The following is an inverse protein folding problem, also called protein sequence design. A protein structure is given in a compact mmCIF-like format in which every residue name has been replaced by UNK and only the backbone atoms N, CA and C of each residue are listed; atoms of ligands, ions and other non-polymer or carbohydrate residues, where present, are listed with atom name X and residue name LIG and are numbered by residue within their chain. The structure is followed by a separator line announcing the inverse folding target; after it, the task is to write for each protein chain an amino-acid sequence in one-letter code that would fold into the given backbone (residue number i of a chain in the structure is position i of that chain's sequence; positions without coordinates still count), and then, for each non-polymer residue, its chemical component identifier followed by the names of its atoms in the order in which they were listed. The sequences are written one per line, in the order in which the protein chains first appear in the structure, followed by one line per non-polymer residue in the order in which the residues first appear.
data_IF_217397030233
#
_entry.id   IF_217397030233
#
_cell.length_a   1.000
_cell.length_b   1.000
_cell.length_c   1.000
_cell.angle_alpha   90.00
_cell.angle_beta   90.00
_cell.angle_gamma   90.00
#
_symmetry.space_group_name_H-M   'P 1'
#
loop_
_entity.id
_entity.type
_entity.pdbx_description
1 polymer ?
#
# COMPACT_ATOMS: atom_id res chain seq x y z
N UNK A 1 4.53 -1.21 -52.08
CA UNK A 1 3.82 -1.84 -50.61
C UNK A 1 2.17 -0.96 -50.64
N UNK A 2 1.90 -2.79 -50.37
CA UNK A 2 0.40 -2.45 -50.47
C UNK A 2 -0.11 -2.27 -49.41
N UNK A 3 -1.79 -1.80 -50.26
CA UNK A 3 -2.42 -1.50 -49.19
C UNK A 3 -2.89 -2.17 -47.69
N UNK A 4 -2.78 -4.03 -48.69
CA UNK A 4 -3.08 -5.00 -47.27
C UNK A 4 -2.06 -5.11 -46.05
N UNK A 5 -0.88 -4.25 -46.45
CA UNK A 5 0.31 -4.22 -45.45
C UNK A 5 0.04 -3.22 -44.29
N UNK A 6 -0.68 -1.93 -45.11
CA UNK A 6 -0.91 -0.93 -43.99
C UNK A 6 -2.02 -1.18 -43.09
N UNK A 7 -3.27 -2.10 -43.80
CA UNK A 7 -4.29 -2.54 -42.80
C UNK A 7 -3.89 -3.15 -41.43
N UNK A 8 -3.02 -4.26 -42.18
CA UNK A 8 -2.02 -5.13 -41.15
C UNK A 8 -1.86 -4.26 -40.13
N UNK A 9 -0.69 -3.66 -40.36
CA UNK A 9 -0.38 -2.93 -39.16
C UNK A 9 -0.93 -1.81 -38.61
N UNK A 10 -2.23 -1.21 -38.88
CA UNK A 10 -2.98 -0.24 -38.26
C UNK A 10 -3.82 -1.76 -37.09
N UNK A 11 -3.73 -2.61 -37.67
CA UNK A 11 -4.77 -3.62 -36.78
C UNK A 11 -3.85 -4.08 -35.59
N UNK A 12 -2.19 -4.36 -36.04
CA UNK A 12 -1.65 -4.96 -34.69
C UNK A 12 -1.61 -3.31 -33.93
N UNK A 13 -0.86 -2.52 -34.35
CA UNK A 13 -1.30 -1.09 -33.36
C UNK A 13 -2.48 -0.83 -32.33
N UNK A 14 -3.95 -1.32 -33.23
CA UNK A 14 -4.85 -1.41 -32.35
C UNK A 14 -4.57 -2.37 -31.10
N UNK A 15 -4.53 -3.57 -31.15
CA UNK A 15 -4.20 -4.48 -30.41
C UNK A 15 -3.16 -3.95 -29.49
N UNK A 16 -2.25 -3.58 -29.82
CA UNK A 16 -1.15 -3.31 -28.88
C UNK A 16 -1.77 -2.38 -27.78
N UNK A 17 -2.65 -1.19 -28.30
CA UNK A 17 -3.10 -0.40 -27.33
C UNK A 17 -4.03 -0.69 -26.06
N UNK A 18 -4.27 -2.34 -26.82
CA UNK A 18 -5.29 -2.80 -25.59
C UNK A 18 -4.52 -3.57 -24.17
N UNK A 19 -3.13 -3.94 -24.70
CA UNK A 19 -2.24 -4.17 -23.34
C UNK A 19 -2.44 -3.54 -22.31
N UNK A 20 -3.32 -3.65 -20.95
CA UNK A 20 -2.65 -3.11 -19.93
C UNK A 20 -1.62 -3.60 -19.55
N UNK A 21 -0.12 -2.44 -18.92
CA UNK A 21 0.83 -2.96 -19.11
C UNK A 21 0.55 -2.85 -17.48
N UNK A 22 0.22 -4.59 -16.78
CA UNK A 22 0.20 -4.68 -15.86
C UNK A 22 1.86 -4.99 -14.77
N UNK A 23 2.48 -3.66 -14.79
CA UNK A 23 2.96 -4.30 -13.95
C UNK A 23 3.49 -4.28 -12.50
N UNK A 24 3.75 -6.03 -12.41
CA UNK A 24 3.90 -6.33 -11.10
C UNK A 24 5.43 -5.10 -10.60
N UNK A 25 5.14 -4.74 -9.66
CA UNK A 25 6.33 -3.64 -9.31
C UNK A 25 6.18 -3.78 -7.71
N UNK A 26 7.68 -4.36 -7.89
CA UNK A 26 8.20 -4.00 -6.27
C UNK A 26 8.26 -2.16 -6.27
N UNK A 27 7.65 -1.88 -4.94
CA UNK A 27 7.80 -0.43 -5.02
C UNK A 27 8.94 0.18 -4.27
N UNK A 28 9.52 1.26 -4.44
CA UNK A 28 10.38 2.06 -3.75
C UNK A 28 10.17 3.28 -3.25
N UNK A 29 9.98 3.61 -2.04
CA UNK A 29 9.65 5.00 -1.83
C UNK A 29 10.62 5.87 -0.67
N UNK A 30 11.02 6.58 -1.06
CA UNK A 30 11.75 7.58 -0.27
C UNK A 30 10.67 8.47 0.72
N UNK A 31 11.10 8.81 1.63
CA UNK A 31 10.35 9.62 2.87
C UNK A 31 11.75 10.25 3.24
N UNK A 32 11.58 11.64 2.99
CA UNK A 32 13.07 12.56 3.95
C UNK A 32 12.26 13.41 4.87
N UNK A 33 12.47 13.14 6.03
CA UNK A 33 11.96 14.68 7.15
C UNK A 33 10.96 15.74 6.93
N UNK A 34 9.98 14.06 6.62
CA UNK A 34 8.35 14.41 6.40
C UNK A 34 7.72 14.37 7.74
N UNK A 35 6.69 15.48 8.40
CA UNK A 35 5.68 15.62 9.02
C UNK A 35 4.19 14.97 8.50
N UNK A 36 3.80 14.73 7.39
CA UNK A 36 2.67 14.60 7.42
C UNK A 36 1.56 13.56 7.48
N UNK A 37 0.89 13.41 8.16
CA UNK A 37 -0.01 12.74 8.77
C UNK A 37 -0.31 11.12 8.25
N UNK A 38 -0.26 11.33 7.59
CA UNK A 38 -0.66 9.99 6.07
C UNK A 38 0.30 10.63 4.94
N UNK A 39 0.53 9.06 4.52
CA UNK A 39 0.96 9.42 3.29
C UNK A 39 1.08 7.67 2.71
N UNK A 40 -0.04 7.96 1.56
CA UNK A 40 -0.34 6.78 0.69
C UNK A 40 1.29 5.88 -0.05
N UNK A 41 0.98 4.90 -0.03
CA UNK A 41 2.14 4.37 -0.87
C UNK A 41 1.58 3.71 -2.29
N UNK A 42 0.91 2.32 -2.11
CA UNK A 42 0.65 1.58 -2.71
C UNK A 42 -1.37 1.23 -3.07
N UNK A 43 -1.89 0.27 -4.10
CA UNK A 43 -2.89 -0.27 -4.51
C UNK A 43 -2.69 -1.19 -4.86
N UNK A 44 -3.55 -2.55 -4.35
CA UNK A 44 -3.18 -3.49 -4.57
C UNK A 44 -4.93 -4.39 -4.32
N UNK A 45 -5.09 -5.30 -5.37
CA UNK A 45 -6.36 -6.24 -5.06
C UNK A 45 -5.88 -7.42 -4.77
N UNK A 46 -5.87 -7.69 -3.27
CA UNK A 46 -5.53 -9.16 -2.92
C UNK A 46 -6.71 -10.49 -2.90
N UNK A 47 -6.79 -11.56 -2.84
CA UNK A 47 -7.22 -12.67 -2.99
C UNK A 47 -7.05 -13.23 -1.88
N UNK A 48 -8.02 -14.30 -1.37
CA UNK A 48 -7.51 -15.38 -0.15
C UNK A 48 -6.31 -15.29 0.25
N UNK A 49 -5.39 -15.81 -0.51
CA UNK A 49 -3.79 -15.83 -0.43
C UNK A 49 -2.83 -14.44 -0.56
N UNK A 50 -3.43 -13.44 -0.21
CA UNK A 50 -2.34 -12.36 -0.37
C UNK A 50 -1.77 -12.20 0.91
N UNK A 51 -0.23 -11.40 0.53
CA UNK A 51 1.05 -11.22 0.92
C UNK A 51 1.30 -9.66 0.68
N UNK A 52 1.31 -9.09 1.39
CA UNK A 52 2.58 -7.60 1.82
C UNK A 52 3.78 -7.64 2.22
N UNK A 53 4.66 -8.04 1.46
CA UNK A 53 6.30 -7.65 1.92
C UNK A 53 6.44 -6.34 2.27
N UNK A 54 6.95 -5.68 3.58
CA UNK A 54 6.85 -4.20 3.82
C UNK A 54 9.06 -4.33 4.71
N UNK A 55 9.77 -3.97 4.00
CA UNK A 55 11.02 -3.53 4.10
C UNK A 55 11.14 -2.22 4.43
N UNK A 56 11.55 -1.88 5.44
CA UNK A 56 11.40 -0.27 5.40
C UNK A 56 13.14 0.10 6.57
N UNK A 57 14.11 0.60 5.86
CA UNK A 57 15.48 1.22 6.14
C UNK A 57 15.53 2.48 6.35
N UNK A 58 16.95 2.71 6.79
CA UNK A 58 17.19 3.95 7.12
C UNK A 58 16.51 5.15 8.03
N UNK A 59 15.52 3.97 8.77
CA UNK A 59 14.40 4.50 9.45
C UNK A 59 15.24 5.95 10.86
N UNK A 60 14.89 6.92 10.91
CA UNK A 60 15.26 8.51 11.66
C UNK A 60 14.03 8.60 12.50
N UNK A 61 14.23 9.35 13.17
CA UNK A 61 12.71 9.95 14.20
C UNK A 61 13.37 11.32 14.83
N UNK A 62 12.85 12.48 14.10
CA UNK A 62 13.59 13.62 14.98
C UNK A 62 12.74 13.82 16.19
N UNK A 63 12.14 12.99 16.85
CA UNK A 63 11.82 13.27 18.72
C UNK A 63 11.29 11.42 18.53
N UNK A 64 11.95 10.99 19.38
CA UNK A 64 11.79 9.27 19.66
C UNK A 64 10.94 8.93 21.27
N UNK A 65 10.95 10.48 22.08
CA UNK A 65 10.13 10.54 23.70
C UNK A 65 8.87 10.24 22.64
N UNK A 66 8.28 10.57 21.77
CA UNK A 66 6.68 10.28 21.33
C UNK A 66 6.32 8.74 21.82
N UNK A 67 5.04 8.82 21.52
CA UNK A 67 4.13 7.44 21.56
C UNK A 67 4.47 6.93 20.34
N UNK A 68 5.09 5.96 19.96
CA UNK A 68 5.71 5.04 18.71
C UNK A 68 4.50 4.10 18.41
N UNK A 69 3.43 3.93 19.24
CA UNK A 69 2.45 2.63 18.98
C UNK A 69 1.14 3.64 18.17
N UNK A 70 1.40 4.71 17.51
CA UNK A 70 1.05 5.60 17.03
C UNK A 70 1.46 6.18 15.66
N UNK A 71 2.50 5.65 15.38
CA UNK A 71 3.46 5.66 14.08
C UNK A 71 3.62 4.38 13.00
N UNK A 72 2.86 4.26 12.01
CA UNK A 72 3.30 3.06 11.63
C UNK A 72 2.62 3.26 9.76
N UNK A 73 2.73 2.02 9.37
CA UNK A 73 1.83 1.12 8.24
C UNK A 73 0.46 0.54 8.91
N UNK A 74 -0.30 0.75 7.78
CA UNK A 74 -1.94 -0.30 7.54
C UNK A 74 -2.19 -0.25 6.17
N UNK A 75 -3.10 -1.04 6.05
CA UNK A 75 -4.13 -1.24 4.78
C UNK A 75 -5.24 -0.95 5.51
N UNK A 76 -5.84 -0.61 4.12
CA UNK A 76 -7.25 0.36 4.20
C UNK A 76 -7.99 -0.25 2.53
N UNK A 77 -9.77 -0.56 2.28
CA UNK A 77 -10.26 -0.09 1.48
C UNK A 77 -10.70 0.97 1.10
N UNK A 78 -10.89 1.45 0.21
CA UNK A 78 -11.34 2.45 -0.36
C UNK A 78 -12.54 3.12 0.71
N UNK A 79 -13.55 2.37 0.67
CA UNK A 79 -14.74 2.16 1.90
C UNK A 79 -14.22 2.92 3.39
N UNK A 80 -13.48 1.63 3.59
CA UNK A 80 -12.96 1.89 4.77
C UNK A 80 -12.07 3.35 5.37
N UNK A 81 -11.50 3.43 4.81
CA UNK A 81 -10.70 4.88 4.23
C UNK A 81 -11.49 6.04 4.40
N UNK A 82 -12.33 6.11 3.27
CA UNK A 82 -13.90 7.13 3.51
C UNK A 82 -14.13 7.34 5.16
N UNK A 83 -14.62 6.06 6.02
CA UNK A 83 -15.38 6.00 6.95
C UNK A 83 -14.12 6.71 8.20
N UNK A 84 -13.11 6.04 7.97
CA UNK A 84 -11.86 6.50 8.68
C UNK A 84 -12.09 7.93 8.39
N UNK A 85 -11.27 8.85 7.41
CA UNK A 85 -11.74 10.45 7.34
C UNK A 85 -12.86 11.08 7.74
N UNK A 86 -14.27 10.49 7.92
CA UNK A 86 -15.21 10.72 8.80
C UNK A 86 -15.15 10.57 10.30
N UNK A 87 -14.37 9.77 10.43
CA UNK A 87 -14.23 9.50 11.65
C UNK A 87 -13.56 10.52 12.38
N UNK A 88 -12.10 10.95 11.61
CA UNK A 88 -11.50 12.16 11.94
C UNK A 88 -12.22 13.18 11.72
N UNK A 89 -13.04 13.83 10.97
CA UNK A 89 -13.22 15.16 10.51
C UNK A 89 -14.63 15.43 11.74
N UNK A 90 -15.62 13.82 12.45
CA UNK A 90 -16.32 14.31 13.44
C UNK A 90 -15.27 14.10 14.77
N UNK A 91 -14.38 13.93 14.85
CA UNK A 91 -13.01 13.93 16.12
C UNK A 91 -13.07 12.93 17.19
N UNK A 92 -14.30 12.01 16.73
CA UNK A 92 -14.34 10.46 17.25
C UNK A 92 -12.69 9.66 17.27
N UNK A 93 -12.14 10.03 16.20
CA UNK A 93 -10.50 9.29 16.42
C UNK A 93 -9.63 11.01 16.28
N UNK A 94 -8.73 10.84 16.68
CA UNK A 94 -7.45 11.57 16.30
C UNK A 94 -6.29 11.28 15.54
N UNK A 95 -6.22 9.77 15.12
CA UNK A 95 -5.71 9.50 14.32
C UNK A 95 -6.15 8.13 13.50
N UNK A 96 -6.09 7.76 12.28
CA UNK A 96 -6.25 6.70 11.48
C UNK A 96 -5.70 5.25 12.06
N UNK A 97 -5.05 5.09 12.59
CA UNK A 97 -4.53 4.23 13.30
C UNK A 97 -5.28 3.61 14.46
N UNK A 98 -5.94 4.64 14.82
CA UNK A 98 -6.92 4.16 16.09
C UNK A 98 -8.19 3.94 15.46
N UNK A 99 -8.61 3.40 14.37
CA UNK A 99 -9.94 2.82 13.76
C UNK A 99 -9.76 1.87 13.82
N UNK A 100 -10.93 1.01 14.31
CA UNK A 100 -10.82 -0.59 14.06
C UNK A 100 -11.38 -0.84 12.36
N UNK A 101 -11.50 -0.10 11.82
CA UNK A 101 -11.60 -0.04 9.89
C UNK A 101 -10.24 -0.88 9.22
N UNK A 102 -9.20 -0.03 10.11
CA UNK A 102 -7.42 -0.62 9.69
C UNK A 102 -6.79 -1.53 10.04
N UNK A 103 -6.83 -2.01 9.01
CA UNK A 103 -5.74 -3.46 9.33
C UNK A 103 -3.94 -3.20 9.39
N UNK A 104 -3.87 -2.64 10.58
CA UNK A 104 -2.53 -2.57 11.31
C UNK A 104 -1.29 -3.70 10.55
N UNK A 105 -0.67 -2.88 10.00
CA UNK A 105 0.37 -3.89 9.68
C UNK A 105 1.96 -4.03 10.22
N UNK A 106 2.34 -2.78 10.69
CA UNK A 106 3.66 -2.21 11.54
C UNK A 106 3.76 -0.95 12.32
N UNK A 107 3.72 -1.17 13.61
CA UNK A 107 3.87 0.39 14.23
C UNK A 107 5.27 0.55 15.10
N UNK A 108 5.60 1.24 15.23
CA UNK A 108 7.18 1.83 14.89
C UNK A 108 7.44 1.51 16.66
N UNK A 109 6.43 1.35 17.22
CA UNK A 109 6.98 0.87 18.85
C UNK A 109 7.69 -0.55 19.41
N UNK A 110 7.26 -1.65 17.50
CA UNK A 110 7.76 -2.64 18.12
C UNK A 110 9.52 -2.70 17.44
N UNK A 111 10.00 -1.17 17.04
CA UNK A 111 11.53 -1.72 16.22
C UNK A 111 12.19 -1.27 17.35
N UNK A 112 12.03 -1.96 18.34
CA UNK A 112 13.00 -1.90 19.76
C UNK A 112 14.09 -1.01 19.79
N UNK A 113 14.74 -0.19 19.26
CA UNK A 113 15.83 0.93 18.93
C UNK A 113 16.39 0.47 17.94
N UNK A 114 15.87 -0.39 16.36
CA UNK A 114 16.31 -0.84 15.13
C UNK A 114 16.20 0.56 14.47
N UNK A 115 16.83 0.77 13.00
CA UNK A 115 16.90 1.89 12.41
C UNK A 115 15.46 0.87 11.13
N UNK A 116 15.91 -0.32 10.83
CA UNK A 116 15.19 -1.24 10.26
C UNK A 116 14.01 -2.04 10.51
N UNK A 117 13.25 -2.63 9.35
CA UNK A 117 12.18 -3.87 10.10
C UNK A 117 12.10 -4.06 8.48
N UNK A 118 11.51 -5.57 8.88
CA UNK A 118 11.26 -6.44 7.60
C UNK A 118 9.75 -7.27 8.10
N UNK A 119 8.82 -7.01 7.42
CA UNK A 119 7.57 -7.97 7.45
C UNK A 119 7.30 -8.23 6.85
N UNK A 120 6.22 -9.67 7.07
CA UNK A 120 5.45 -10.78 6.04
C UNK A 120 3.77 -9.68 6.58
N UNK A 121 3.53 -9.65 6.00
CA UNK A 121 1.44 -9.68 6.56
C UNK A 121 0.76 -10.21 5.71
N UNK A 122 0.04 -10.81 6.03
CA UNK A 122 -0.53 -11.95 5.20
C UNK A 122 -2.14 -11.34 5.49
N UNK A 123 -2.77 -11.19 3.88
CA UNK A 123 -4.70 -10.81 3.61
C UNK A 123 -5.17 -12.22 3.11
N UNK A 124 -6.41 -11.95 3.81
CA UNK A 124 -6.74 -13.00 3.73
C UNK A 124 -8.28 -13.14 3.33
N UNK A 125 -9.09 -11.63 3.07
CA UNK A 125 -10.30 -10.91 2.81
C UNK A 125 -9.83 -10.54 1.66
N UNK A 126 -10.57 -10.80 0.32
CA UNK A 126 -10.13 -10.60 -1.04
C UNK A 126 -10.92 -9.12 -1.44
N UNK A 127 -10.39 -8.02 -1.20
CA UNK A 127 -10.43 -6.90 -1.50
C UNK A 127 -9.14 -6.22 -2.20
N UNK A 128 -9.36 -5.05 -2.44
CA UNK A 128 -8.76 -3.76 -3.04
C UNK A 128 -8.11 -2.71 -1.83
N UNK A 129 -6.69 -3.05 -1.36
CA UNK A 129 -6.73 -2.24 -0.63
C UNK A 129 -5.29 -1.30 -0.91
N UNK A 130 -5.63 -0.23 0.09
CA UNK A 130 -4.37 0.81 -0.25
C UNK A 130 -2.90 0.50 0.98
N UNK A 131 -2.06 0.43 0.64
CA UNK A 131 -1.02 0.46 1.97
C UNK A 131 -0.57 2.14 2.47
N UNK A 132 -0.93 2.60 3.49
CA UNK A 132 -0.78 3.60 4.02
C UNK A 132 0.09 3.99 4.77
N UNK A 133 0.85 5.07 5.51
CA UNK A 133 1.57 5.19 6.48
C UNK A 133 1.21 6.15 7.07
N UNK A 134 0.88 6.53 8.46
CA UNK A 134 0.20 7.22 9.49
C UNK A 134 1.29 7.71 10.82
N UNK A 135 1.34 8.93 11.08
CA UNK A 135 2.25 9.88 11.45
C UNK A 135 0.97 10.49 12.13
N UNK A 136 0.69 9.72 13.81
CA UNK A 136 -0.56 10.57 14.59
C UNK A 136 0.34 11.54 15.72
N UNK A 137 1.62 12.63 15.13
CA UNK A 137 2.26 13.29 15.97
C UNK A 137 3.12 14.22 14.87
N UNK A 138 1.52 14.86 13.90
CA UNK A 138 2.14 15.77 12.64
C UNK A 138 3.00 17.39 13.46
N UNK A 139 3.89 17.60 12.71
CA UNK A 139 4.85 18.68 13.55
C UNK A 139 5.30 18.47 14.30
N UNK A 140 5.29 17.51 15.18
CA UNK A 140 6.25 17.13 16.16
C UNK A 140 7.39 16.04 16.12
N UNK A 141 7.47 15.19 14.95
CA UNK A 141 7.60 14.26 14.75
C UNK A 141 8.14 14.32 12.98
N UNK A 142 9.10 14.48 12.66
CA UNK A 142 9.71 13.86 11.11
C UNK A 142 10.15 12.66 11.02
N UNK A 143 9.90 12.27 9.67
CA UNK A 143 10.35 10.72 9.83
C UNK A 143 11.14 10.77 8.13
N UNK A 144 12.37 10.01 8.51
CA UNK A 144 12.92 10.04 7.27
C UNK A 144 13.41 8.17 7.30
N UNK A 145 12.83 7.58 5.92
CA UNK A 145 13.23 6.23 6.02
C UNK A 145 13.07 5.58 4.16
N UNK A 146 13.62 4.78 3.96
CA UNK A 146 13.23 3.96 2.65
C UNK A 146 12.58 2.60 3.02
N UNK A 147 11.34 2.68 1.95
CA UNK A 147 10.37 2.00 2.32
C UNK A 147 10.56 1.07 0.79
N UNK A 148 10.44 -0.09 1.11
CA UNK A 148 10.29 -1.12 0.22
C UNK A 148 8.51 -2.03 0.28
N UNK A 149 8.08 -2.35 -0.68
CA UNK A 149 7.04 -3.19 -0.62
C UNK A 149 6.83 -3.83 -1.65
N UNK A 150 6.39 -4.71 -1.46
CA UNK A 150 5.81 -5.85 -2.28
C UNK A 150 4.37 -6.48 -1.90
N UNK A 151 3.55 -6.15 -3.04
CA UNK A 151 1.81 -6.36 -2.65
C UNK A 151 1.40 -8.12 -3.83
N UNK A 152 1.44 -8.89 -3.25
CA UNK A 152 1.00 -10.29 -4.36
C UNK A 152 0.17 -10.96 -4.15
N UNK A 153 -0.39 -11.82 -4.56
CA UNK A 153 -1.54 -13.26 -4.14
C UNK A 153 -0.37 -14.10 -4.23
N UNK A 154 -0.72 -15.39 -3.58
CA UNK A 154 0.27 -16.86 -4.01
C UNK A 154 -0.95 -17.73 -5.16
N UNK A 155 -0.47 -17.99 -6.06
CA UNK A 155 -1.11 -19.08 -7.23
C UNK A 155 -1.21 -20.19 -6.31
N UNK A 156 -2.33 -21.16 -5.62
CA UNK A 156 -3.07 -22.14 -4.66
C UNK A 156 -2.60 -23.32 -4.96
N UNK A 157 -1.97 -23.13 -6.36
CA UNK A 157 -1.36 -24.69 -6.50
C UNK A 157 0.38 -24.88 -6.45
N UNK A 158 0.89 -23.73 -7.01
CA UNK A 158 2.61 -23.48 -6.70
C UNK A 158 2.79 -22.95 -5.82
N UNK A 159 2.23 -21.81 -4.81
CA UNK A 159 3.11 -20.98 -4.18
C UNK A 159 3.65 -20.09 -5.03
N UNK A 160 3.43 -19.75 -5.88
CA UNK A 160 4.22 -18.90 -6.89
C UNK A 160 3.69 -17.06 -6.54
N UNK A 161 4.49 -16.73 -6.30
CA UNK A 161 3.94 -15.19 -6.41
C UNK A 161 3.29 -14.54 -7.59
N UNK A 162 2.44 -14.30 -7.34
CA UNK A 162 1.37 -13.52 -8.53
C UNK A 162 1.02 -12.23 -8.17
N UNK A 163 2.58 -11.50 -8.71
CA UNK A 163 1.80 -10.01 -8.66
C UNK A 163 1.07 -8.77 -9.33
N UNK A 164 0.22 -10.21 -10.00
CA UNK A 164 -1.53 -9.34 -10.64
C UNK A 164 -2.15 -9.11 -9.22
N UNK A 165 -2.77 -8.18 -9.34
CA UNK A 165 -3.96 -7.61 -8.92
C UNK A 165 -4.82 -8.15 -9.57
N UNK A 166 -6.10 -8.72 -8.41
CA UNK A 166 -7.29 -8.99 -8.75
C UNK A 166 -7.87 -8.05 -9.41
N UNK A 167 -8.97 -7.75 -10.15
CA UNK A 167 -9.87 -7.01 -10.65
C UNK A 167 -11.32 -7.52 -9.82
N UNK A 168 -11.58 -6.57 -8.97
CA UNK A 168 -12.51 -6.22 -8.32
C UNK A 168 -13.51 -5.58 -8.89
N UNK A 169 -14.19 -5.48 -9.77
CA UNK A 169 -15.09 -4.86 -10.43
C UNK A 169 -16.05 -4.17 -9.32
N UNK A 170 -16.77 -3.06 -8.85
CA UNK A 170 -17.54 -2.43 -8.05
C UNK A 170 -18.51 -2.59 -9.07
N UNK A 171 -19.88 -3.39 -8.23
CA UNK A 171 -20.80 -3.96 -8.54
C UNK A 171 -21.85 -2.67 -8.81
N UNK A 172 -22.00 -1.59 -9.28
CA UNK A 172 -22.94 -0.87 -9.36
C UNK A 172 -24.02 -1.35 -9.02
N UNK A 173 -24.94 -2.07 -7.73
CA UNK A 173 -26.27 -2.11 -7.38
C UNK A 173 -27.34 -0.86 -7.75
#
# INVERSE_FOLDING_TARGET
MDFSSFQFLFSIFLLLSFFPFSFSEIRFSEIRNDDRPIVPFDQFGFTHNGRLELNVSKISLSNSNLDLSKVGFFLCTLDSWLHVLQQLEDGEIRCALQSDLVKSVYTFNSLNGKDSFNTLYNETDSDQYNLVFANCHPQQLKVTMDVNSAMYNLDGKSNVRDYLSAVFFIKND
#
